data_IF_370936685343
#
_entry.id   IF_370936685343
#
_cell.length_a   1.000
_cell.length_b   1.000
_cell.length_c   1.000
_cell.angle_alpha   90.00
_cell.angle_beta   90.00
_cell.angle_gamma   90.00
#
_symmetry.space_group_name_H-M   'P 1'
#
loop_
_entity.id
_entity.type
_entity.pdbx_description
1 polymer ?
#
# COMPACT_ATOMS: atom_id res chain seq x y z
N UNK A 1 14.26 -21.62 14.80
CA UNK A 1 14.15 -20.24 15.75
C UNK A 1 13.64 -19.38 14.82
N UNK A 2 12.05 -18.78 15.28
CA UNK A 2 11.61 -18.07 14.51
C UNK A 2 12.35 -17.11 15.44
N UNK A 3 12.65 -15.67 14.54
CA UNK A 3 12.73 -14.52 14.84
C UNK A 3 11.90 -13.42 15.53
N UNK A 4 11.94 -13.12 16.59
CA UNK A 4 10.80 -12.40 17.09
C UNK A 4 10.40 -11.12 15.70
N UNK A 5 9.19 -11.33 15.21
CA UNK A 5 8.65 -10.53 14.81
C UNK A 5 8.79 -8.78 15.78
N UNK A 6 10.01 -7.93 14.78
CA UNK A 6 9.48 -6.69 15.56
C UNK A 6 7.68 -6.09 15.46
N UNK A 7 7.02 -6.06 16.00
CA UNK A 7 5.93 -5.53 16.10
C UNK A 7 5.95 -4.00 16.60
N UNK A 8 6.65 -3.23 16.35
CA UNK A 8 6.83 -1.98 16.15
C UNK A 8 6.20 -1.59 15.54
N UNK A 9 5.41 -0.20 15.57
CA UNK A 9 4.75 0.18 13.70
C UNK A 9 5.36 1.20 13.28
N UNK A 10 7.03 1.43 13.87
CA UNK A 10 7.64 2.26 13.53
C UNK A 10 7.44 3.43 12.80
N UNK A 11 7.99 4.58 11.98
CA UNK A 11 7.85 5.95 11.51
C UNK A 11 8.23 5.51 9.86
N UNK A 12 7.28 6.02 9.19
CA UNK A 12 7.24 5.83 7.61
C UNK A 12 7.25 7.36 6.54
N UNK A 13 7.85 7.29 5.64
CA UNK A 13 8.02 7.92 5.07
C UNK A 13 7.44 8.06 3.53
N UNK A 14 6.02 8.69 3.08
CA UNK A 14 5.84 8.46 2.00
C UNK A 14 6.08 9.87 0.67
N UNK A 15 6.08 9.42 -0.07
CA UNK A 15 6.47 10.57 -1.44
C UNK A 15 5.18 9.93 -2.51
N UNK A 16 4.46 11.30 -2.58
CA UNK A 16 3.42 11.05 -3.52
C UNK A 16 3.99 11.54 -4.43
N UNK A 17 4.27 10.59 -5.96
CA UNK A 17 4.40 11.11 -7.07
C UNK A 17 3.13 10.68 -8.14
N UNK A 18 2.59 11.87 -8.12
CA UNK A 18 0.93 11.95 -8.89
C UNK A 18 1.26 11.64 -10.03
N UNK A 19 2.15 11.56 -11.28
CA UNK A 19 2.04 11.64 -12.67
C UNK A 19 2.07 10.53 -13.09
N UNK A 20 1.73 9.69 -14.11
CA UNK A 20 1.17 8.68 -14.68
C UNK A 20 1.23 9.01 -16.68
N UNK A 21 1.78 7.96 -16.98
CA UNK A 21 1.73 8.30 -18.63
C UNK A 21 0.30 7.68 -19.10
N UNK A 22 -0.33 6.93 -18.51
CA UNK A 22 -1.95 6.86 -19.05
C UNK A 22 -2.66 6.55 -17.76
N UNK A 23 -3.82 6.93 -17.73
CA UNK A 23 -4.84 6.08 -16.35
C UNK A 23 -5.72 5.24 -16.43
N UNK A 24 -4.93 4.34 -16.34
CA UNK A 24 -5.64 2.77 -15.61
C UNK A 24 -7.65 3.08 -15.58
N UNK A 25 -8.37 2.50 -16.40
CA UNK A 25 -9.82 2.83 -16.10
C UNK A 25 -10.16 2.07 -15.10
N UNK A 26 -9.86 1.33 -14.04
CA UNK A 26 -10.11 1.41 -12.98
C UNK A 26 -9.06 2.39 -11.13
N UNK A 27 -8.39 2.77 -12.06
CA UNK A 27 -7.73 3.55 -11.09
C UNK A 27 -8.67 4.90 -10.42
N UNK A 28 -8.77 4.80 -9.41
CA UNK A 28 -9.21 6.07 -8.25
C UNK A 28 -8.34 6.68 -7.65
N UNK A 29 -6.87 6.16 -7.80
CA UNK A 29 -5.31 7.21 -7.36
C UNK A 29 -5.24 8.68 -7.63
N UNK A 30 -4.85 9.12 -6.72
CA UNK A 30 -4.70 10.83 -7.53
C UNK A 30 -3.58 10.63 -8.62
N UNK A 31 -4.21 10.28 -9.66
CA UNK A 31 -2.88 10.44 -10.61
C UNK A 31 -2.98 11.08 -11.76
N UNK A 32 -2.13 12.04 -12.43
CA UNK A 32 -2.54 12.70 -13.70
C UNK A 32 -1.61 12.78 -14.71
N UNK A 33 -2.63 12.15 -15.75
CA UNK A 33 -1.59 12.10 -17.08
C UNK A 33 -0.57 13.06 -17.46
N UNK A 34 0.61 12.67 -17.53
CA UNK A 34 1.89 13.46 -18.56
C UNK A 34 1.93 13.11 -19.97
N UNK A 35 1.72 14.19 -20.66
CA UNK A 35 2.09 13.45 -22.20
C UNK A 35 3.23 14.69 -22.50
N UNK A 36 3.52 15.91 -21.35
CA UNK A 36 4.50 16.80 -21.50
C UNK A 36 5.84 16.51 -20.45
N UNK A 37 7.36 16.30 -20.66
CA UNK A 37 8.08 16.26 -19.44
C UNK A 37 7.88 17.08 -18.31
N UNK A 38 7.91 16.20 -17.21
CA UNK A 38 7.63 17.37 -15.38
C UNK A 38 9.07 18.07 -15.25
N UNK A 39 8.74 19.07 -14.90
CA UNK A 39 10.29 19.72 -14.56
C UNK A 39 10.46 19.26 -12.90
N UNK A 40 10.59 18.28 -12.98
CA UNK A 40 11.56 16.77 -11.90
C UNK A 40 12.14 17.67 -10.60
N UNK A 41 13.00 18.67 -11.35
CA UNK A 41 13.82 19.37 -10.34
C UNK A 41 13.50 20.66 -9.58
N UNK A 42 11.81 21.45 -9.93
CA UNK A 42 11.19 21.46 -9.33
C UNK A 42 10.08 20.92 -8.35
N UNK A 43 9.87 19.80 -8.63
CA UNK A 43 9.05 19.18 -8.02
C UNK A 43 10.51 18.32 -6.64
N UNK A 44 11.50 17.71 -6.93
CA UNK A 44 12.38 17.49 -6.05
C UNK A 44 12.68 18.81 -4.92
N UNK A 45 13.08 19.55 -5.11
CA UNK A 45 13.08 21.33 -4.55
C UNK A 45 11.90 21.24 -3.54
N UNK A 46 10.21 21.24 -4.17
CA UNK A 46 9.22 21.27 -3.54
C UNK A 46 9.00 19.94 -2.07
N UNK A 47 9.72 18.75 -2.63
CA UNK A 47 9.69 18.20 -1.87
C UNK A 47 10.82 18.11 -0.72
N UNK A 48 11.68 18.49 -0.99
CA UNK A 48 12.62 18.96 0.31
C UNK A 48 12.25 19.96 1.35
N UNK A 49 11.32 20.98 0.42
CA UNK A 49 10.96 21.81 1.32
C UNK A 49 9.98 21.81 2.01
N UNK A 50 9.00 20.83 1.98
CA UNK A 50 7.56 20.18 2.47
C UNK A 50 8.27 19.64 3.83
N UNK A 51 9.46 18.55 3.11
CA UNK A 51 10.12 17.25 4.13
C UNK A 51 10.90 18.04 5.20
N UNK A 52 11.15 19.39 4.95
CA UNK A 52 11.59 20.10 5.92
C UNK A 52 10.76 20.84 6.84
N UNK A 53 9.65 21.28 6.31
CA UNK A 53 8.49 21.31 7.65
C UNK A 53 7.97 20.59 7.88
N UNK A 54 7.65 19.27 7.53
CA UNK A 54 7.47 18.55 8.24
C UNK A 54 7.80 17.38 9.11
N UNK A 55 9.14 17.81 8.98
CA UNK A 55 10.56 17.53 10.21
C UNK A 55 9.82 18.46 11.51
N UNK A 56 9.62 19.95 11.21
CA UNK A 56 9.52 20.76 12.01
C UNK A 56 8.39 20.36 13.14
N UNK A 57 7.61 20.10 12.29
CA UNK A 57 6.11 19.35 13.12
C UNK A 57 6.54 17.75 13.75
N UNK A 58 6.97 17.22 13.08
CA UNK A 58 7.22 15.87 13.72
C UNK A 58 8.29 15.79 14.84
N UNK A 59 9.10 16.67 14.92
CA UNK A 59 10.49 16.70 15.52
C UNK A 59 11.10 15.85 15.03
N UNK A 60 12.49 15.27 15.85
CA UNK A 60 13.13 14.17 15.49
C UNK A 60 12.75 13.08 15.69
N UNK A 61 12.67 11.53 14.65
CA UNK A 61 12.35 10.53 14.29
C UNK A 61 13.60 9.49 13.31
N UNK A 62 13.58 8.85 13.94
CA UNK A 62 14.32 7.35 12.76
C UNK A 62 13.06 6.71 12.46
N UNK A 63 13.48 6.74 10.83
CA UNK A 63 12.42 6.52 9.50
C UNK A 63 12.84 4.70 9.49
N UNK A 64 11.95 4.16 9.21
CA UNK A 64 11.97 2.70 9.71
C UNK A 64 11.62 2.19 7.62
N UNK A 65 10.96 3.24 6.93
CA UNK A 65 10.33 2.83 5.93
C UNK A 65 10.37 3.73 5.09
N UNK A 66 10.61 3.85 3.43
CA UNK A 66 10.27 5.65 2.79
C UNK A 66 9.80 4.74 1.22
N UNK A 67 8.61 5.28 1.30
CA UNK A 67 8.14 4.68 0.26
C UNK A 67 7.53 5.95 -1.19
N UNK A 68 8.15 5.61 -2.51
CA UNK A 68 7.33 6.17 -3.26
C UNK A 68 6.42 5.59 -4.11
N UNK A 69 5.32 6.18 -3.90
CA UNK A 69 4.06 5.56 -4.41
C UNK A 69 3.21 6.70 -5.10
N UNK A 70 2.33 6.41 -5.74
CA UNK A 70 0.85 7.33 -6.39
C UNK A 70 0.74 7.22 -7.88
N UNK A 71 1.03 7.89 -8.70
CA UNK A 71 0.81 7.83 -9.97
C UNK A 71 1.74 6.60 -10.28
N UNK A 72 2.67 7.00 -11.20
CA UNK A 72 3.78 6.19 -11.17
C UNK A 72 5.35 6.68 -11.19
N UNK A 73 6.13 6.21 -10.32
CA UNK A 73 7.00 7.12 -9.12
C UNK A 73 8.39 6.69 -10.43
N UNK A 74 8.51 5.49 -10.99
CA UNK A 74 9.14 4.65 -12.11
C UNK A 74 9.26 6.02 -13.48
N UNK A 75 9.01 6.80 -13.25
CA UNK A 75 8.74 7.91 -14.41
C UNK A 75 9.63 9.01 -13.65
N UNK A 76 10.07 8.92 -12.66
CA UNK A 76 11.31 10.11 -11.96
C UNK A 76 12.83 9.32 -12.49
N UNK A 77 13.28 10.49 -13.01
CA UNK A 77 15.07 10.04 -13.01
C UNK A 77 15.41 9.69 -11.87
N UNK A 78 16.53 9.08 -11.81
CA UNK A 78 17.38 8.32 -10.75
C UNK A 78 17.63 9.76 -10.04
N UNK A 79 17.86 10.69 -10.01
CA UNK A 79 18.45 11.67 -9.73
C UNK A 79 17.20 12.29 -9.11
N UNK A 80 16.56 12.53 -8.82
CA UNK A 80 15.02 12.92 -8.70
C UNK A 80 14.56 12.02 -7.34
N UNK A 81 15.19 10.89 -7.65
CA UNK A 81 14.65 9.75 -6.57
C UNK A 81 15.73 10.19 -5.68
N UNK A 82 17.02 10.31 -6.30
CA UNK A 82 17.98 10.68 -4.95
C UNK A 82 18.19 11.46 -4.20
N UNK A 83 17.69 12.85 -4.59
CA UNK A 83 17.26 13.92 -3.78
C UNK A 83 16.43 14.31 -3.01
N UNK A 84 15.18 13.45 -3.15
CA UNK A 84 14.09 13.37 -2.59
C UNK A 84 14.40 12.47 -1.24
N UNK A 85 15.35 11.05 -1.42
CA UNK A 85 16.10 10.30 -0.35
C UNK A 85 17.04 10.96 0.48
N UNK A 86 18.01 11.90 0.05
CA UNK A 86 18.79 12.77 0.48
C UNK A 86 17.79 13.90 1.27
N UNK A 87 17.18 14.11 0.49
CA UNK A 87 16.27 15.21 1.93
C UNK A 87 15.47 14.78 2.45
N UNK A 88 14.79 13.17 2.56
CA UNK A 88 14.59 12.47 3.72
C UNK A 88 15.97 12.47 4.93
N UNK A 89 17.04 11.50 4.97
CA UNK A 89 18.27 11.80 5.29
C UNK A 89 18.74 13.14 5.67
N UNK A 90 18.62 14.66 5.40
CA UNK A 90 18.87 15.66 5.95
C UNK A 90 17.70 16.16 7.11
N UNK A 91 16.70 15.22 7.06
CA UNK A 91 15.40 15.61 7.91
C UNK A 91 15.25 14.83 9.25
N UNK A 92 15.71 13.23 9.20
CA UNK A 92 15.54 11.88 10.06
C UNK A 92 16.68 11.58 10.23
N UNK A 93 16.31 10.75 11.38
CA UNK A 93 17.68 9.33 11.04
C UNK A 93 16.85 8.29 10.47
N UNK A 94 17.92 8.21 9.52
CA UNK A 94 17.85 6.91 8.76
C UNK A 94 18.48 5.77 8.79
N UNK A 95 18.50 4.74 10.08
CA UNK A 95 19.29 3.76 9.46
C UNK A 95 20.13 3.28 7.88
N UNK A 96 20.70 2.27 8.11
CA UNK A 96 21.04 0.93 7.41
C UNK A 96 20.45 0.18 7.51
N UNK A 97 19.80 -0.49 6.21
CA UNK A 97 19.07 -1.55 6.18
C UNK A 97 17.20 -0.99 5.95
N UNK A 98 17.26 -0.18 6.34
CA UNK A 98 15.79 0.35 6.23
C UNK A 98 14.72 -0.06 4.36
N UNK A 99 14.09 -0.23 4.81
CA UNK A 99 13.18 -0.34 3.50
C UNK A 99 12.70 0.90 2.81
N UNK A 100 13.35 1.00 1.32
CA UNK A 100 13.05 2.03 0.59
C UNK A 100 12.51 1.31 -0.48
N UNK A 101 11.08 1.33 -1.13
CA UNK A 101 10.06 0.81 -1.71
C UNK A 101 9.75 2.06 -2.96
N UNK A 102 9.63 1.97 -3.78
CA UNK A 102 9.73 2.79 -4.64
C UNK A 102 8.70 1.21 -5.81
N UNK A 103 7.62 2.64 -6.13
CA UNK A 103 6.28 1.87 -7.12
C UNK A 103 6.89 1.75 -8.58
N UNK A 104 6.26 0.87 -9.39
CA UNK A 104 7.08 0.78 -11.15
C UNK A 104 5.98 -0.32 -12.00
N UNK A 105 5.97 1.01 -13.01
CA UNK A 105 4.77 -0.54 -14.63
C UNK A 105 5.90 -0.98 -14.97
N UNK A 106 6.47 -1.83 -15.50
CA UNK A 106 6.42 -3.13 -16.37
C UNK A 106 7.23 -2.69 -17.70
N UNK A 107 7.14 -1.27 -17.82
CA UNK A 107 7.15 -0.98 -19.38
C UNK A 107 9.27 -0.61 -19.48
N UNK A 108 9.23 -1.40 -20.83
CA UNK A 108 10.73 -1.86 -21.32
C UNK A 108 11.46 -0.14 -20.90
N UNK A 109 10.89 0.83 -21.07
CA UNK A 109 11.45 2.36 -20.66
C UNK A 109 11.62 2.50 -18.74
N UNK A 110 10.94 2.31 -18.04
CA UNK A 110 11.05 2.60 -16.82
C UNK A 110 11.75 1.19 -16.59
N UNK A 111 11.97 -0.04 -17.05
CA UNK A 111 13.14 -1.25 -16.72
C UNK A 111 14.21 -0.75 -16.93
N UNK A 112 14.69 0.08 -18.10
CA UNK A 112 16.17 0.61 -18.23
C UNK A 112 16.27 0.95 -16.53
N UNK A 113 16.08 2.14 -16.23
CA UNK A 113 15.82 3.35 -14.82
C UNK A 113 16.35 2.04 -13.82
N UNK A 114 16.04 1.11 -13.33
CA UNK A 114 16.11 -0.03 -12.23
C UNK A 114 17.31 0.10 -11.73
N UNK A 115 18.46 0.52 -12.58
CA UNK A 115 19.97 -0.07 -12.11
C UNK A 115 20.07 1.72 -11.17
N UNK A 116 19.66 2.48 -11.62
CA UNK A 116 19.33 3.95 -11.37
C UNK A 116 19.35 3.85 -10.23
N UNK A 117 17.83 3.68 -10.09
CA UNK A 117 17.27 3.50 -8.79
C UNK A 117 17.88 2.85 -7.63
N UNK A 118 18.53 1.50 -7.61
CA UNK A 118 18.65 0.50 -7.16
C UNK A 118 20.01 1.68 -6.44
N UNK A 119 20.94 2.48 -7.18
CA UNK A 119 22.37 3.05 -7.17
C UNK A 119 21.63 4.44 -6.19
N UNK A 120 20.88 4.89 -6.13
CA UNK A 120 20.03 5.75 -5.42
C UNK A 120 19.65 5.36 -4.11
N UNK A 121 19.69 4.31 -3.90
CA UNK A 121 19.29 3.99 -2.58
C UNK A 121 17.78 2.92 -2.50
N UNK A 122 16.88 3.03 -3.45
CA UNK A 122 15.94 1.72 -3.03
C UNK A 122 16.46 0.56 -3.08
N UNK A 123 15.75 -0.53 -2.66
CA UNK A 123 16.39 -1.62 -1.70
C UNK A 123 15.15 -2.56 -2.88
N UNK A 124 13.76 -1.96 -2.75
CA UNK A 124 12.32 -2.83 -2.54
C UNK A 124 11.90 -2.45 -4.01
N UNK A 125 11.27 -2.87 -4.52
CA UNK A 125 10.70 -2.63 -5.90
C UNK A 125 8.88 -3.58 -6.15
N UNK A 126 8.01 -2.19 -5.88
CA UNK A 126 6.81 -2.76 -6.85
C UNK A 126 6.15 -2.86 -8.35
N UNK A 127 5.92 -3.75 -8.78
CA UNK A 127 5.77 -3.74 -10.23
C UNK A 127 4.29 -3.93 -10.28
N UNK A 128 3.79 -3.27 -11.02
CA UNK A 128 2.21 -3.27 -11.54
C UNK A 128 1.45 -4.00 -12.35
N UNK A 129 1.67 -5.26 -12.30
CA UNK A 129 1.76 -6.24 -13.70
C UNK A 129 0.37 -6.48 -14.00
N UNK A 130 -0.65 -6.39 -13.26
CA UNK A 130 -2.11 -6.37 -12.89
C UNK A 130 -2.51 -8.14 -13.73
N UNK A 131 -2.18 -8.66 -14.35
CA UNK A 131 -2.18 -9.58 -15.38
C UNK A 131 -0.95 -10.61 -15.99
N UNK A 132 -1.06 -12.23 -16.01
CA UNK A 132 -0.10 -12.73 -16.79
C UNK A 132 -1.03 -12.97 -18.27
N UNK A 133 -1.65 -12.07 -18.68
CA UNK A 133 -2.32 -12.54 -19.85
C UNK A 133 -2.66 -11.31 -20.40
N UNK A 134 -2.39 -11.24 -22.00
CA UNK A 134 -3.30 -9.90 -23.10
C UNK A 134 -4.24 -8.84 -22.93
N UNK A 135 -5.32 -10.16 -22.97
CA UNK A 135 -6.63 -9.98 -23.10
C UNK A 135 -6.84 -9.44 -21.84
N UNK A 136 -6.46 -9.68 -20.62
CA UNK A 136 -6.94 -8.99 -19.24
C UNK A 136 -6.21 -7.79 -19.15
N UNK A 137 -4.77 -7.58 -19.38
CA UNK A 137 -4.14 -6.47 -19.71
C UNK A 137 -4.74 -5.37 -20.65
N UNK A 138 -5.38 -5.87 -21.73
CA UNK A 138 -6.24 -4.78 -22.54
C UNK A 138 -7.43 -4.37 -21.81
N UNK A 139 -7.97 -5.26 -21.26
CA UNK A 139 -8.91 -4.79 -20.48
C UNK A 139 -8.81 -3.46 -19.77
N UNK A 140 -7.92 -4.30 -18.39
CA UNK A 140 -7.36 -3.08 -17.24
C UNK A 140 -6.33 -2.00 -18.17
N UNK A 141 -6.04 -1.60 -18.82
CA UNK A 141 -6.04 -0.35 -19.49
C UNK A 141 -4.39 -0.38 -19.65
N UNK A 142 -3.28 -1.29 -19.99
CA UNK A 142 -1.91 -1.89 -19.77
C UNK A 142 -1.74 -1.27 -20.84
N UNK A 143 -0.26 -0.46 -20.81
CA UNK A 143 0.13 -0.08 -21.81
C UNK A 143 1.79 -1.25 -22.33
N UNK A 144 1.42 -2.31 -21.05
CA UNK A 144 2.50 -3.31 -21.20
C UNK A 144 1.91 -4.56 -21.56
N UNK A 145 2.44 -5.22 -22.08
CA UNK A 145 2.27 -6.60 -22.55
C UNK A 145 2.84 -7.98 -21.34
N UNK A 146 2.05 -9.07 -21.46
CA UNK A 146 2.88 -10.20 -21.03
C UNK A 146 4.47 -9.95 -20.73
N UNK A 147 4.79 -10.16 -22.01
CA UNK A 147 6.75 -10.29 -22.13
C UNK A 147 6.90 -9.33 -21.83
N UNK A 148 6.70 -8.10 -21.75
CA UNK A 148 7.87 -6.97 -21.14
C UNK A 148 7.40 -6.57 -19.72
N UNK A 149 5.82 -7.85 -19.14
CA UNK A 149 5.96 -7.84 -17.79
C UNK A 149 6.96 -8.73 -17.10
N UNK A 150 7.22 -9.74 -17.81
CA UNK A 150 8.07 -10.87 -17.46
C UNK A 150 9.18 -10.40 -17.66
N UNK A 151 9.98 -9.64 -18.62
CA UNK A 151 10.96 -9.17 -18.91
C UNK A 151 11.76 -8.38 -17.27
N UNK A 152 10.73 -7.34 -17.08
CA UNK A 152 11.11 -6.41 -16.14
C UNK A 152 10.51 -6.71 -14.65
N UNK A 153 10.03 -8.10 -14.36
CA UNK A 153 10.19 -9.02 -13.14
C UNK A 153 11.62 -9.47 -13.41
N UNK A 154 12.16 -10.27 -14.45
CA UNK A 154 13.32 -10.34 -14.72
C UNK A 154 14.46 -9.87 -14.00
N UNK A 155 14.71 -8.37 -14.68
CA UNK A 155 15.16 -7.31 -14.91
C UNK A 155 15.05 -6.86 -13.10
N UNK A 156 14.36 -6.43 -12.22
CA UNK A 156 13.78 -6.55 -11.15
C UNK A 156 14.66 -7.21 -9.89
N UNK A 157 14.02 -8.68 -10.07
CA UNK A 157 15.20 -9.72 -9.48
C UNK A 157 16.21 -9.66 -9.67
N UNK A 158 16.76 -9.47 -10.61
CA UNK A 158 18.73 -9.47 -10.61
C UNK A 158 19.38 -7.81 -9.99
N UNK A 159 18.24 -6.88 -9.95
CA UNK A 159 18.75 -5.54 -9.32
C UNK A 159 18.43 -5.77 -8.13
N UNK A 160 17.11 -5.56 -7.30
CA UNK A 160 16.80 -5.46 -6.20
C UNK A 160 16.97 -6.68 -5.45
N UNK A 161 16.90 -6.64 -3.93
CA UNK A 161 17.19 -7.90 -2.89
C UNK A 161 16.00 -8.35 -2.54
N UNK A 162 14.52 -6.92 -2.68
CA UNK A 162 13.28 -7.40 -2.57
C UNK A 162 12.63 -7.27 -3.84
N UNK A 163 11.44 -7.81 -4.18
CA UNK A 163 10.10 -7.70 -5.32
C UNK A 163 9.17 -7.94 -4.87
N UNK A 164 8.33 -7.36 -5.10
CA UNK A 164 6.84 -7.46 -4.71
C UNK A 164 6.29 -7.41 -6.69
N UNK A 165 5.34 -8.04 -7.03
CA UNK A 165 4.53 -7.96 -8.18
C UNK A 165 2.99 -7.51 -7.85
N UNK A 166 1.98 -7.22 -8.66
CA UNK A 166 0.70 -7.19 -8.07
C UNK A 166 -0.15 -7.45 -9.44
N UNK A 167 -0.97 -8.21 -9.00
CA UNK A 167 -2.11 -8.77 -9.69
C UNK A 167 -3.60 -8.72 -9.33
N UNK A 168 -4.43 -8.02 -10.76
CA UNK A 168 -5.87 -8.08 -10.47
C UNK A 168 -6.84 -9.16 -10.19
N UNK A 169 -7.54 -10.09 -9.54
CA UNK A 169 -8.08 -11.22 -9.47
C UNK A 169 -9.87 -10.31 -9.60
N UNK A 170 -10.63 -11.51 -9.92
CA UNK A 170 -11.59 -10.95 -10.26
C UNK A 170 -12.21 -10.60 -11.17
N UNK A 171 -11.86 -10.65 -12.32
CA UNK A 171 -11.75 -10.03 -13.63
C UNK A 171 -13.32 -10.46 -14.28
N UNK A 172 -13.86 -9.89 -15.50
CA UNK A 172 -14.79 -10.21 -16.38
C UNK A 172 -14.38 -11.67 -16.85
N UNK A 173 -15.24 -12.74 -16.40
CA UNK A 173 -15.60 -14.10 -16.65
C UNK A 173 -13.96 -15.05 -15.98
N UNK A 174 -13.50 -14.32 -15.08
CA UNK A 174 -12.43 -15.07 -14.42
C UNK A 174 -12.81 -16.23 -14.00
N UNK A 175 -12.31 -17.91 -14.56
CA UNK A 175 -12.93 -18.59 -13.76
C UNK A 175 -11.61 -19.29 -12.24
N UNK A 176 -11.94 -19.93 -11.09
CA UNK A 176 -11.32 -20.31 -10.37
C UNK A 176 -9.91 -20.78 -10.98
N UNK A 177 -10.14 -21.78 -12.34
CA UNK A 177 -8.90 -22.65 -12.58
C UNK A 177 -8.03 -21.75 -13.40
N UNK A 178 -8.53 -20.91 -14.34
CA UNK A 178 -7.37 -19.64 -14.73
C UNK A 178 -6.95 -18.99 -13.58
N UNK A 179 -7.31 -18.69 -12.79
CA UNK A 179 -6.95 -17.83 -11.29
C UNK A 179 -5.81 -18.75 -11.18
N UNK A 180 -6.50 -20.13 -10.51
CA UNK A 180 -5.27 -21.04 -10.11
C UNK A 180 -3.96 -21.07 -10.90
N UNK A 181 -4.11 -21.47 -11.91
CA UNK A 181 -2.96 -21.34 -13.47
C UNK A 181 -2.09 -20.22 -13.12
N UNK A 182 -2.95 -19.02 -13.33
CA UNK A 182 -1.96 -17.86 -13.36
C UNK A 182 -1.41 -17.29 -11.57
N UNK A 183 -2.20 -17.71 -10.84
CA UNK A 183 -1.59 -17.66 -8.98
C UNK A 183 -0.18 -18.90 -9.12
N UNK A 184 -0.18 -19.68 -9.92
CA UNK A 184 0.84 -20.87 -10.04
C UNK A 184 1.85 -20.00 -11.14
N UNK A 185 1.78 -19.60 -11.85
CA UNK A 185 2.87 -18.84 -13.18
C UNK A 185 3.66 -17.82 -11.92
N UNK A 186 2.17 -16.91 -11.61
CA UNK A 186 2.88 -15.74 -11.04
C UNK A 186 4.36 -16.23 -10.01
N UNK A 187 3.85 -17.37 -8.98
CA UNK A 187 4.73 -17.60 -7.95
C UNK A 187 5.91 -18.38 -8.24
N UNK A 188 5.71 -18.86 -9.50
CA UNK A 188 7.03 -19.32 -10.40
C UNK A 188 7.90 -18.51 -10.80
N UNK A 189 7.38 -17.37 -10.99
CA UNK A 189 8.57 -16.44 -10.60
C UNK A 189 9.71 -16.01 -10.02
N UNK A 190 9.56 -16.64 -8.55
CA UNK A 190 9.83 -16.79 -7.45
C UNK A 190 10.11 -15.09 -6.99
N UNK A 191 9.21 -14.26 -6.78
CA UNK A 191 8.92 -13.38 -5.63
C UNK A 191 9.10 -13.89 -4.31
N UNK A 192 9.10 -12.92 -3.32
CA UNK A 192 9.51 -13.07 -1.87
C UNK A 192 7.82 -12.23 -1.85
N UNK A 193 7.22 -11.52 -2.75
CA UNK A 193 6.38 -10.84 -2.32
C UNK A 193 4.96 -10.73 -3.52
N UNK A 194 3.74 -10.89 -3.07
CA UNK A 194 2.89 -10.59 -4.13
C UNK A 194 1.60 -9.74 -3.61
N UNK A 195 1.20 -9.09 -4.39
CA UNK A 195 0.22 -8.28 -4.06
C UNK A 195 -0.71 -8.37 -4.76
N UNK A 196 -1.99 -8.85 -4.40
CA UNK A 196 -3.65 -9.40 -5.07
C UNK A 196 -4.46 -8.87 -4.59
N UNK A 197 -5.24 -7.68 -5.81
CA UNK A 197 -5.84 -6.92 -5.23
C UNK A 197 -7.46 -7.82 -6.37
N UNK A 198 -8.67 -7.83 -5.50
CA UNK A 198 -10.08 -7.66 -6.02
C UNK A 198 -10.16 -6.79 -6.82
N UNK A 199 -10.76 -6.93 -7.99
CA UNK A 199 -11.38 -5.70 -8.86
C UNK A 199 -12.32 -5.27 -8.07
N UNK A 200 -12.27 -4.28 -8.12
CA UNK A 200 -13.44 -3.09 -7.26
C UNK A 200 -13.63 -2.06 -8.43
N UNK A 201 -14.79 -1.59 -8.68
CA UNK A 201 -15.68 -0.46 -9.05
C UNK A 201 -15.67 0.74 -8.18
N UNK A 202 -15.07 1.48 -8.37
CA UNK A 202 -15.20 2.91 -8.01
C UNK A 202 -15.52 4.02 -8.50
N UNK A 203 -16.60 4.49 -7.79
CA UNK A 203 -16.79 5.88 -8.02
C UNK A 203 -16.34 6.95 -8.90
N UNK A 204 -16.21 7.42 -9.73
CA UNK A 204 -15.66 8.85 -10.91
C UNK A 204 -14.75 8.00 -11.54
N UNK A 205 -14.60 6.55 -11.79
CA UNK A 205 -13.78 5.48 -12.68
C UNK A 205 -14.60 5.96 -14.29
N UNK A 206 -13.73 5.69 -14.85
CA UNK A 206 -14.18 5.15 -16.40
C UNK A 206 -15.07 3.72 -16.30
N UNK A 207 -14.15 2.98 -15.46
CA UNK A 207 -14.90 1.37 -15.32
C UNK A 207 -16.38 1.63 -14.78
N UNK A 208 -16.72 2.62 -13.45
CA UNK A 208 -17.83 2.74 -12.88
C UNK A 208 -18.69 3.44 -14.35
N UNK A 209 -18.28 4.31 -15.36
CA UNK A 209 -19.68 4.60 -16.53
C UNK A 209 -19.94 3.06 -17.13
N UNK A 210 -18.85 2.41 -17.40
CA UNK A 210 -18.93 1.41 -17.86
C UNK A 210 -19.97 0.15 -17.37
N UNK A 211 -19.45 -0.04 -16.39
CA UNK A 211 -20.26 -1.31 -15.70
C UNK A 211 -21.68 -0.40 -15.48
N UNK A 212 -21.95 0.66 -14.86
CA UNK A 212 -23.29 1.32 -15.10
C UNK A 212 -23.83 1.08 -15.98
N UNK A 213 -23.22 1.31 -17.85
CA UNK A 213 -23.63 0.93 -18.84
C UNK A 213 -23.88 -0.74 -19.00
N UNK A 214 -23.87 -1.63 -18.49
CA UNK A 214 -23.63 -2.84 -18.53
C UNK A 214 -22.60 -3.26 -19.55
N UNK A 215 -21.75 -2.86 -19.63
CA UNK A 215 -20.58 -2.96 -20.91
C UNK A 215 -19.73 -4.59 -20.66
N UNK A 216 -19.76 -4.63 -19.29
CA UNK A 216 -19.46 -6.05 -18.83
C UNK A 216 -20.02 -6.31 -17.65
N UNK A 217 -19.55 -7.10 -16.82
CA UNK A 217 -20.13 -8.00 -15.58
C UNK A 217 -18.99 -8.41 -14.82
N UNK A 218 -19.01 -7.83 -13.25
CA UNK A 218 -17.65 -8.77 -12.76
C UNK A 218 -18.50 -10.13 -11.70
N UNK A 219 -17.76 -10.76 -11.45
CA UNK A 219 -18.48 -12.08 -10.45
C UNK A 219 -19.12 -11.35 -9.42
N UNK A 220 -19.87 -12.61 -9.19
CA UNK A 220 -21.38 -11.72 -8.13
C UNK A 220 -20.04 -11.80 -6.85
N UNK A 221 -20.71 -12.48 -5.62
CA UNK A 221 -20.00 -12.42 -4.45
C UNK A 221 -19.21 -13.64 -4.08
N UNK A 222 -20.00 -14.67 -4.49
CA UNK A 222 -19.62 -16.21 -3.86
C UNK A 222 -18.66 -16.41 -4.98
N UNK A 223 -18.82 -15.85 -6.19
CA UNK A 223 -17.31 -16.22 -7.17
C UNK A 223 -16.43 -15.86 -6.34
N UNK A 224 -16.77 -14.34 -6.23
CA UNK A 224 -15.19 -12.97 -5.59
C UNK A 224 -14.95 -13.89 -4.54
N UNK A 225 -15.59 -14.18 -4.24
CA UNK A 225 -14.93 -15.61 -2.44
C UNK A 225 -14.44 -16.55 -2.88
N UNK A 226 -14.51 -17.24 -3.69
CA UNK A 226 -14.14 -18.69 -4.02
C UNK A 226 -13.14 -18.36 -4.71
N UNK A 227 -13.10 -17.05 -5.30
CA UNK A 227 -11.49 -16.46 -6.50
C UNK A 227 -10.81 -16.19 -4.96
N UNK A 228 -10.85 -15.70 -3.59
CA UNK A 228 -10.27 -14.73 -2.50
C UNK A 228 -9.56 -16.44 -1.63
N UNK A 229 -10.60 -17.25 -1.52
CA UNK A 229 -10.43 -18.54 -0.95
C UNK A 229 -9.41 -19.28 -1.42
N UNK A 230 -9.50 -19.25 -2.57
CA UNK A 230 -8.58 -20.03 -3.48
C UNK A 230 -6.98 -19.34 -3.70
N UNK A 231 -7.03 -18.13 -3.78
CA UNK A 231 -5.59 -17.07 -3.40
C UNK A 231 -4.91 -17.64 -1.93
N UNK A 232 -5.93 -17.63 -1.13
CA UNK A 232 -5.16 -17.70 0.08
C UNK A 232 -4.60 -19.51 0.25
N UNK A 233 -5.39 -20.38 -0.19
CA UNK A 233 -5.01 -21.66 -0.20
C UNK A 233 -3.34 -21.60 -1.11
N UNK A 234 -3.25 -21.58 -2.23
CA UNK A 234 -2.36 -21.31 -3.01
C UNK A 234 -1.06 -21.09 -2.48
N UNK A 235 -1.37 -19.33 -2.17
CA UNK A 235 -0.02 -18.45 -1.98
C UNK A 235 0.35 -19.49 -0.51
N UNK A 236 -0.42 -19.74 0.52
CA UNK A 236 0.09 -20.29 1.74
C UNK A 236 0.58 -22.12 1.19
N UNK A 237 0.42 -22.48 0.50
CA UNK A 237 0.47 -23.52 -0.22
C UNK A 237 1.96 -23.58 -0.29
N UNK A 238 2.29 -22.56 -0.71
CA UNK A 238 3.68 -22.27 -1.98
C UNK A 238 4.50 -21.02 -0.53
N UNK A 239 4.08 -20.95 0.57
CA UNK A 239 4.76 -20.36 1.91
C UNK A 239 4.95 -19.30 1.40
N UNK A 240 3.98 -18.29 0.62
CA UNK A 240 3.48 -17.01 0.91
C UNK A 240 2.15 -16.71 1.31
N UNK A 241 2.31 -16.93 3.10
CA UNK A 241 1.14 -16.40 3.74
C UNK A 241 0.50 -15.35 3.54
N UNK A 242 -0.49 -15.01 3.51
CA UNK A 242 -1.38 -13.21 3.61
C UNK A 242 -0.94 -12.98 5.18
N UNK A 243 -0.08 -11.62 5.26
CA UNK A 243 -0.14 -10.86 5.91
C UNK A 243 -0.81 -9.91 6.08
N UNK A 244 -1.82 -9.33 5.68
CA UNK A 244 -2.75 -8.39 5.40
C UNK A 244 -3.61 -9.18 3.97
N UNK A 245 -4.71 -8.20 3.83
CA UNK A 245 -5.88 -8.90 3.11
C UNK A 245 -5.67 -8.69 1.66
N UNK A 246 -4.63 -8.23 1.13
CA UNK A 246 -4.37 -8.06 -0.48
C UNK A 246 -2.85 -8.25 -0.06
N UNK A 247 -2.07 -8.55 0.60
CA UNK A 247 -0.79 -8.85 0.36
C UNK A 247 0.09 -10.17 1.01
N UNK A 248 0.69 -10.61 0.13
CA UNK A 248 1.22 -12.21 0.55
C UNK A 248 2.80 -12.15 0.52
N UNK A 249 3.36 -12.78 1.59
CA UNK A 249 4.63 -12.77 1.48
C UNK A 249 5.10 -13.75 2.26
N UNK A 250 6.85 -14.40 1.82
CA UNK A 250 7.73 -15.02 2.60
C UNK A 250 7.62 -14.55 4.11
N UNK A 251 7.65 -15.12 5.13
CA UNK A 251 8.31 -14.76 6.56
C UNK A 251 9.54 -13.71 5.96
N UNK A 252 9.34 -12.23 6.74
CA UNK A 252 10.30 -11.59 6.25
C UNK A 252 10.44 -10.42 5.43
N UNK A 253 9.68 -10.62 4.23
CA UNK A 253 9.56 -10.12 3.22
C UNK A 253 8.17 -9.57 2.84
N UNK A 254 7.54 -9.30 4.06
CA UNK A 254 6.45 -8.18 4.12
C UNK A 254 6.63 -6.92 4.07
N UNK A 255 6.00 -5.86 3.32
CA UNK A 255 6.12 -4.67 2.90
C UNK A 255 5.85 -3.95 4.52
N UNK A 256 7.39 -3.36 4.61
CA UNK A 256 7.58 -2.58 6.12
C UNK A 256 6.74 -1.54 5.95
N UNK A 257 6.71 -0.65 4.80
CA UNK A 257 6.03 0.34 4.95
C UNK A 257 4.41 -0.12 5.39
N UNK A 258 3.56 -0.59 4.57
CA UNK A 258 2.45 -1.02 4.84
C UNK A 258 1.95 -1.60 6.15
N UNK A 259 3.16 -1.92 6.96
CA UNK A 259 2.87 -2.64 8.17
C UNK A 259 2.64 -1.20 8.44
N UNK A 260 3.77 -0.10 8.84
CA UNK A 260 2.84 0.99 9.59
C UNK A 260 1.95 0.90 9.29
N UNK A 261 1.58 0.81 8.33
CA UNK A 261 -0.03 1.91 8.06
C UNK A 261 -0.88 1.02 9.09
N UNK A 262 -0.82 -0.44 8.80
CA UNK A 262 -1.75 -1.30 9.33
C UNK A 262 -1.90 -1.28 10.60
N UNK A 263 -0.50 -1.49 11.30
CA UNK A 263 -0.41 -1.36 13.07
C UNK A 263 -0.15 -0.01 13.64
N UNK A 264 -1.09 0.86 12.48
CA UNK A 264 -1.41 1.97 13.12
C UNK A 264 -0.47 2.77 13.74
N UNK A 265 0.95 2.96 12.82
CA UNK A 265 2.50 3.89 13.22
C UNK A 265 1.82 5.17 12.66
N UNK A 266 2.99 6.04 12.82
CA UNK A 266 3.21 7.24 12.47
C UNK A 266 4.05 7.41 10.70
N UNK A 267 3.59 8.20 10.04
CA UNK A 267 4.11 8.81 9.19
C UNK A 267 3.85 10.19 8.28
N UNK A 268 4.81 10.60 7.92
CA UNK A 268 4.86 11.83 6.78
C UNK A 268 4.42 11.62 5.31
N UNK A 269 3.06 11.93 5.06
CA UNK A 269 2.54 12.01 3.80
C UNK A 269 3.16 13.66 2.54
N UNK A 270 4.33 13.60 1.74
CA UNK A 270 4.48 14.42 1.45
C UNK A 270 4.19 14.40 -0.50
N UNK A 271 3.85 15.36 -0.75
CA UNK A 271 3.29 15.33 -2.45
C UNK A 271 2.29 15.66 -2.41
N UNK A 272 1.69 15.86 -4.14
CA UNK A 272 0.38 16.12 -4.46
C UNK A 272 -1.03 15.24 -3.62
N UNK A 273 -2.11 15.17 -3.28
CA UNK A 273 -2.49 14.17 -2.87
C UNK A 273 -2.08 13.35 -1.47
N UNK A 274 -0.95 13.75 -0.96
CA UNK A 274 -0.60 12.75 0.05
C UNK A 274 -1.35 12.79 1.00
N UNK A 275 -1.20 11.99 2.19
CA UNK A 275 -2.14 12.07 3.49
C UNK A 275 -0.51 11.79 4.54
N UNK A 276 -0.91 12.42 5.79
CA UNK A 276 0.02 11.81 6.57
C UNK A 276 -0.86 11.95 8.10
N UNK A 277 -0.33 11.18 8.67
CA UNK A 277 -0.71 10.83 10.12
C UNK A 277 0.38 10.55 10.92
N UNK A 278 0.58 11.57 12.16
CA UNK A 278 1.91 11.21 13.09
C UNK A 278 1.45 12.36 14.57
N UNK A 279 2.08 12.46 15.94
CA UNK A 279 1.82 13.04 16.62
C UNK A 279 2.97 14.04 16.68
N UNK A 280 1.72 15.32 16.71
CA UNK A 280 2.34 16.84 16.77
C UNK A 280 1.72 17.64 18.18
N UNK A 281 2.52 17.93 19.09
CA UNK A 281 2.36 18.58 20.50
C UNK A 281 1.25 17.24 21.22
N UNK A 282 1.44 16.35 21.32
CA UNK A 282 1.01 14.83 22.13
C UNK A 282 -0.56 15.15 21.57
N UNK A 283 -0.76 15.04 20.14
CA UNK A 283 -2.35 14.91 19.81
C UNK A 283 -1.49 14.25 18.45
N UNK A 284 -2.49 13.50 18.10
CA UNK A 284 -3.09 12.70 16.63
C UNK A 284 -3.06 13.74 15.69
N UNK A 285 -2.62 14.04 14.48
CA UNK A 285 -2.80 14.67 13.65
C UNK A 285 -2.48 14.30 12.67
N UNK A 286 -3.93 14.40 11.37
CA UNK A 286 -3.80 13.53 10.11
C UNK A 286 -3.37 14.98 9.52
N UNK A 287 -2.91 15.09 8.27
CA UNK A 287 -2.69 16.14 7.37
C UNK A 287 -3.03 15.21 5.79
N UNK A 288 -3.89 16.74 4.78
CA UNK A 288 -3.99 16.16 3.58
C UNK A 288 -3.69 17.16 2.94
N UNK A 289 -2.45 16.97 1.47
CA UNK A 289 -1.82 17.72 0.73
C UNK A 289 -2.66 18.26 -0.16
N UNK A 290 -2.58 19.32 -1.47
CA UNK A 290 -3.39 19.82 -2.08
C UNK A 290 -3.47 18.28 -3.18
N UNK A 291 -4.27 18.33 -4.04
CA UNK A 291 -4.33 17.03 -4.88
C UNK A 291 -3.94 17.16 -6.24
N UNK A 292 -3.85 18.56 -6.85
CA UNK A 292 -3.37 19.18 -8.10
C UNK A 292 -2.00 19.56 -7.80
N UNK A 293 -1.02 19.00 -8.61
CA UNK A 293 0.69 19.12 -8.20
C UNK A 293 0.78 20.29 -8.52
N UNK A 294 0.15 20.86 -9.65
CA UNK A 294 0.83 22.66 -9.98
C UNK A 294 0.36 23.50 -9.38
N UNK A 295 -0.76 23.31 -8.48
CA UNK A 295 -1.34 23.95 -7.67
C UNK A 295 -0.38 23.76 -5.81
N UNK A 296 -0.02 22.40 -5.90
CA UNK A 296 0.86 22.14 -4.14
C UNK A 296 2.27 22.52 -4.24
N UNK A 297 2.49 22.44 -5.77
CA UNK A 297 4.07 23.14 -5.92
C UNK A 297 3.90 24.63 -5.66
N UNK A 298 3.07 25.02 -5.55
CA UNK A 298 2.93 26.56 -5.81
C UNK A 298 2.97 27.08 -4.23
N UNK A 299 2.19 26.11 -3.59
CA UNK A 299 1.85 26.05 -2.48
C UNK A 299 3.12 26.22 -1.70
N UNK A 300 3.70 24.98 -1.82
CA UNK A 300 5.07 24.63 -1.37
C UNK A 300 6.37 25.89 -1.78
N UNK A 301 6.38 26.52 -2.38
CA UNK A 301 7.16 27.23 -2.96
C UNK A 301 6.86 28.60 -1.95
N UNK A 302 5.45 28.92 -1.92
CA UNK A 302 4.73 29.86 -0.91
C UNK A 302 4.78 30.33 0.16
N UNK A 303 4.52 28.63 1.25
CA UNK A 303 4.63 28.25 2.07
C UNK A 303 5.40 27.58 3.12
N UNK A 304 6.29 26.98 2.44
CA UNK A 304 6.85 25.31 2.72
C UNK A 304 6.04 23.99 3.05
N UNK A 305 4.62 24.15 2.64
CA UNK A 305 3.73 23.11 2.39
C UNK A 305 2.92 23.22 1.70
N UNK A 306 2.08 22.27 1.25
CA UNK A 306 1.46 21.83 0.39
C UNK A 306 0.01 21.34 1.18
N UNK A 307 -0.14 20.99 2.04
CA UNK A 307 -1.02 20.70 3.38
C UNK A 307 -2.31 21.97 3.31
N UNK A 308 -3.45 21.19 2.73
CA UNK A 308 -4.49 21.85 2.87
C UNK A 308 -5.91 21.80 3.49
N UNK A 309 -5.47 20.36 3.88
CA UNK A 309 -7.06 19.80 5.10
C UNK A 309 -6.20 19.14 5.77
N UNK A 310 -6.99 18.73 6.67
CA UNK A 310 -6.59 17.31 7.85
C UNK A 310 -7.39 17.87 9.53
N UNK A 311 -7.05 16.98 10.04
CA UNK A 311 -7.96 16.81 11.95
C UNK A 311 -6.75 16.34 12.89
N UNK A 312 -7.40 16.67 13.89
CA UNK A 312 -7.05 15.88 15.32
C UNK A 312 -8.02 15.09 15.78
N UNK A 313 -7.44 13.88 15.88
CA UNK A 313 -8.22 12.84 16.26
C UNK A 313 -8.06 12.68 17.55
N UNK A 314 -9.31 12.52 18.31
CA UNK A 314 -9.20 12.27 19.42
C UNK A 314 -9.42 10.91 19.72
N UNK A 315 -8.98 10.23 20.68
CA UNK A 315 -8.36 9.45 21.73
C UNK A 315 -9.84 7.89 21.24
N UNK A 316 -11.00 8.30 21.13
CA UNK A 316 -12.00 7.42 19.98
C UNK A 316 -12.17 7.14 18.55
N UNK A 317 -11.97 8.43 18.04
CA UNK A 317 -11.55 7.89 16.45
C UNK A 317 -10.26 7.36 16.20
N UNK A 318 -9.47 7.63 17.34
CA UNK A 318 -7.69 6.60 16.99
C UNK A 318 -8.10 5.23 17.36
N UNK A 319 -9.02 5.13 18.43
CA UNK A 319 -9.35 3.80 19.09
C UNK A 319 -9.84 2.55 17.37
N UNK A 320 -10.84 3.27 16.87
CA UNK A 320 -11.72 2.98 16.24
C UNK A 320 -10.54 2.81 14.23
N UNK A 321 -10.07 3.70 14.18
CA UNK A 321 -8.87 3.26 13.34
C UNK A 321 -8.24 2.05 13.62
N UNK A 322 -7.61 2.31 14.90
CA UNK A 322 -6.91 1.14 15.16
C UNK A 322 -7.33 -0.37 15.34
N UNK A 323 -8.45 -0.24 15.98
CA UNK A 323 -9.21 -1.85 15.59
C UNK A 323 -9.87 -2.35 14.00
N UNK A 324 -9.89 -0.62 13.18
CA UNK A 324 -10.30 -1.02 11.54
C UNK A 324 -9.10 -1.59 11.08
N UNK A 325 -7.58 -0.85 11.12
CA UNK A 325 -6.50 -1.25 10.16
C UNK A 325 -6.06 -2.31 11.46
N UNK A 326 -6.06 -3.04 12.12
CA UNK A 326 -4.78 -4.10 13.37
C UNK A 326 -5.40 -4.79 12.98
N UNK A 327 -6.97 -5.30 12.37
CA UNK A 327 -7.98 -6.29 12.43
C UNK A 327 -7.33 -6.94 11.22
N UNK A 328 -7.10 -6.24 10.39
CA UNK A 328 -7.01 -6.60 8.62
C UNK A 328 -5.17 -7.39 8.66
N UNK A 329 -4.91 -6.95 9.70
CA UNK A 329 -3.40 -8.16 9.75
C UNK A 329 -3.89 -9.62 10.37
N UNK A 330 -3.27 -10.40 9.62
CA UNK A 330 -3.29 -11.54 10.25
C UNK A 330 -2.71 -11.99 11.22
N UNK A 331 -1.65 -11.39 12.05
CA UNK A 331 -1.04 -11.50 13.62
C UNK A 331 -2.53 -10.27 14.25
N UNK A 332 -3.38 -9.74 13.87
CA UNK A 332 -4.23 -8.71 14.65
C UNK A 332 -4.25 -8.04 15.64
N UNK A 333 -4.87 -7.56 16.15
CA UNK A 333 -4.27 -6.01 17.25
C UNK A 333 -3.60 -6.90 18.91
N UNK A 334 -3.29 -5.60 18.96
CA UNK A 334 -3.04 -6.04 20.86
C UNK A 334 -3.94 -5.44 21.68
N UNK A 335 -4.43 -6.19 22.86
CA UNK A 335 -5.32 -5.68 23.44
C UNK A 335 -5.57 -4.73 24.36
N UNK A 336 -4.70 -4.56 24.73
CA UNK A 336 -3.75 -3.21 26.03
C UNK A 336 -3.42 -2.08 25.00
N UNK A 337 -2.78 -2.28 23.99
CA UNK A 337 -2.75 -1.27 23.33
C UNK A 337 -4.31 0.07 22.98
N UNK A 338 -5.34 -1.58 22.29
CA UNK A 338 -6.44 -1.10 22.42
C UNK A 338 -7.06 -0.29 22.98
N UNK A 339 -6.73 -0.78 24.78
CA UNK A 339 -7.79 -0.36 26.20
C UNK A 339 -6.91 1.07 26.13
N UNK A 340 -5.41 1.08 25.83
CA UNK A 340 -4.22 2.20 25.77
C UNK A 340 -5.46 3.55 25.15
N UNK A 341 -5.64 3.21 23.63
CA UNK A 341 -5.99 4.11 23.23
C UNK A 341 -7.79 4.92 23.28
N UNK A 342 -8.66 3.31 23.47
CA UNK A 342 -10.08 4.07 23.64
C UNK A 342 -10.55 4.49 25.11
N UNK A 343 -9.81 3.88 26.21
CA UNK A 343 -9.87 4.23 27.61
C UNK A 343 -10.44 3.49 28.23
N UNK A 344 -11.31 1.98 27.21
CA UNK A 344 -11.87 0.83 27.57
C UNK A 344 -11.57 -0.36 26.73
N UNK A 345 -11.14 -1.51 27.40
CA UNK A 345 -11.40 -2.91 26.86
C UNK A 345 -12.79 -3.25 25.99
N UNK A 346 -12.61 -4.17 25.03
CA UNK A 346 -13.56 -4.68 24.03
C UNK A 346 -14.74 -5.35 25.14
N UNK A 347 -15.85 -5.19 24.73
CA UNK A 347 -17.12 -5.70 25.29
C UNK A 347 -16.22 -7.16 25.16
N UNK A 348 -16.42 -8.31 26.85
CA UNK A 348 -16.31 -9.51 26.99
C UNK A 348 -17.81 -10.16 26.23
N UNK A 349 -18.65 -9.72 26.25
CA UNK A 349 -19.85 -10.13 25.78
C UNK A 349 -20.01 -10.00 24.03
N UNK A 350 -19.53 -9.02 23.34
CA UNK A 350 -19.71 -9.18 21.84
C UNK A 350 -18.17 -10.23 21.53
N UNK A 351 -17.07 -10.33 21.85
CA UNK A 351 -16.32 -11.02 22.23
C UNK A 351 -16.19 -12.58 22.00
N UNK A 352 -17.13 -12.97 22.92
CA UNK A 352 -17.88 -14.33 23.10
C UNK A 352 -18.87 -15.01 21.95
N UNK A 353 -19.66 -13.85 21.39
CA UNK A 353 -20.27 -14.30 19.82
C UNK A 353 -19.62 -14.15 19.22
N UNK A 354 -18.19 -13.28 19.03
CA UNK A 354 -18.03 -13.17 17.71
C UNK A 354 -16.93 -14.75 17.47
N UNK A 355 -16.24 -15.37 18.49
CA UNK A 355 -15.51 -16.09 19.08
C UNK A 355 -16.54 -17.68 18.88
N UNK A 356 -17.53 -17.81 19.51
CA UNK A 356 -18.73 -18.62 19.03
C UNK A 356 -19.04 -18.94 17.45
N UNK A 357 -19.15 -18.04 16.67
CA UNK A 357 -18.94 -17.48 15.74
C UNK A 357 -17.69 -18.18 14.80
N UNK A 358 -17.38 -18.25 15.37
CA UNK A 358 -15.57 -18.41 14.47
C UNK A 358 -15.29 -17.18 13.95
N UNK A 359 -15.65 -16.24 13.99
CA UNK A 359 -15.27 -15.02 13.64
C UNK A 359 -14.21 -13.88 14.03
N UNK A 360 -13.68 -14.28 15.37
CA UNK A 360 -12.91 -14.20 15.81
C UNK A 360 -11.92 -15.11 16.65
N UNK A 361 -10.51 -14.69 16.68
CA UNK A 361 -9.55 -15.47 17.56
C UNK A 361 -8.51 -14.96 18.12
N UNK A 362 -8.33 -15.69 19.73
CA UNK A 362 -7.30 -14.77 20.83
C UNK A 362 -6.21 -15.45 19.96
N UNK A 363 -4.88 -14.67 20.17
CA UNK A 363 -3.69 -14.73 19.48
C UNK A 363 -2.40 -14.91 20.78
N UNK A 364 -2.52 -15.60 21.68
CA UNK A 364 -2.17 -16.01 22.92
C UNK A 364 -3.15 -15.31 23.83
N UNK A 365 -2.21 -14.37 25.10
CA UNK A 365 -3.00 -13.88 26.11
C UNK A 365 -3.41 -12.47 25.48
N UNK A 366 -2.45 -12.25 24.76
CA UNK A 366 -2.57 -10.62 24.61
C UNK A 366 -3.46 -9.92 23.57
N UNK A 367 -3.46 -10.91 21.99
CA UNK A 367 -3.91 -10.63 21.28
C UNK A 367 -5.07 -10.75 20.24
N UNK A 368 -5.80 -10.16 19.42
CA UNK A 368 -7.52 -10.70 18.92
C UNK A 368 -6.83 -10.41 17.35
N UNK A 369 -7.52 -11.77 16.48
CA UNK A 369 -7.21 -11.02 15.16
C UNK A 369 -8.66 -12.03 14.50
N UNK A 370 -9.08 -11.40 12.90
CA UNK A 370 -10.08 -12.31 12.28
C UNK A 370 -9.37 -13.68 12.39
N UNK A 371 -10.61 -14.28 12.36
CA UNK A 371 -10.07 -15.89 11.52
C UNK A 371 -10.42 -16.06 10.08
N UNK A 372 -9.87 -17.08 9.10
CA UNK A 372 -10.90 -16.90 7.78
C UNK A 372 -11.21 -16.34 7.56
N UNK A 373 -12.75 -17.36 8.23
CA UNK A 373 -13.97 -16.61 8.16
C UNK A 373 -14.59 -15.55 8.82
N UNK A 374 -13.64 -14.86 9.64
CA UNK A 374 -14.31 -13.47 10.02
C UNK A 374 -13.33 -12.35 9.23
N UNK A 375 -12.49 -12.66 8.42
CA UNK A 375 -12.01 -12.09 7.34
C UNK A 375 -12.81 -11.42 5.72
N UNK A 376 -13.20 -12.86 5.51
CA UNK A 376 -14.75 -12.22 4.25
C UNK A 376 -15.61 -11.21 4.72
N UNK A 377 -15.73 -11.54 6.28
CA UNK A 377 -16.94 -10.55 6.44
C UNK A 377 -16.21 -9.33 7.68
N UNK A 378 -15.03 -9.04 7.42
CA UNK A 378 -14.33 -7.82 8.31
C UNK A 378 -14.71 -6.45 8.73
N UNK A 379 -15.37 -6.30 7.54
CA UNK A 379 -16.03 -4.87 8.07
C UNK A 379 -17.22 -5.15 9.15
N UNK A 380 -17.74 -6.13 8.55
CA UNK A 380 -19.48 -6.45 9.76
C UNK A 380 -18.64 -6.47 11.13
N UNK A 381 -17.60 -7.24 11.52
CA UNK A 381 -17.08 -7.43 12.63
C UNK A 381 -16.35 -7.07 13.33
N UNK A 382 -15.41 -5.67 12.88
CA UNK A 382 -15.07 -4.27 12.79
C UNK A 382 -15.94 -3.28 13.58
N UNK A 383 -17.38 -3.58 13.34
CA UNK A 383 -18.24 -2.42 13.48
C UNK A 383 -18.74 -3.39 14.50
N UNK A 384 -18.81 -4.25 14.29
CA UNK A 384 -19.24 -4.78 16.04
C UNK A 384 -18.63 -4.98 16.80
N UNK A 385 -17.31 -4.71 17.00
CA UNK A 385 -16.60 -5.00 17.84
C UNK A 385 -16.53 -3.15 18.39
N UNK A 386 -16.59 -2.63 17.59
CA UNK A 386 -16.71 -1.02 18.13
C UNK A 386 -17.22 -0.27 18.75
N UNK A 387 -18.43 -1.01 19.09
CA UNK A 387 -20.08 -0.76 19.70
C UNK A 387 -19.65 -0.43 21.41
#
# INVERSE_FOLDING_TARGET
>A
MTIPLDRSPGFGVYIHWPFCAAKCPYCDFNSHVRHQPVDQERFARAFETELATMRARTGPREVTSIFLGGGTPSLMKPETVGAVLEAVAKNWTVPDGIEVTLEANPSSVEAERFRGYRAAGVNRVSLGVQALNDKDLRFLGRLHNVEEALHAIGLARDIFPRLSFDLIYARPGQTPEAWGAELEQAIGYAVDHLSLYQLTIEEGTPFHALYAAKKFTLPDNDHAADLYALTQEVTAGHGLPAYEISNHARPGAESRHNLTYWRYGEYVGVGPGAHGRFVENGRRTVTIAERMPETWVNLVEAKGHGVTGGEILTRAEEADEFLLMGLRLAEGIDLQRYEALSGRGLSSARLSVLQEEGLVAPVGNARLRATTAGMIVLDAVVADLAR
#
